data_IF_124290417815
#
_entry.id   IF_124290417815
#
_cell.length_a   1.000
_cell.length_b   1.000
_cell.length_c   1.000
_cell.angle_alpha   90.00
_cell.angle_beta   90.00
_cell.angle_gamma   90.00
#
_symmetry.space_group_name_H-M   'P 1'
#
loop_
_entity.id
_entity.type
_entity.pdbx_description
1 polymer ?
#
# COMPACT_ATOMS: atom_id res chain seq x y z
N UNK A 1 22.90 4.95 -1.58
CA UNK A 1 22.64 6.01 -2.96
C UNK A 1 21.40 5.52 -3.65
N UNK A 2 21.04 6.78 -4.51
CA UNK A 2 20.18 7.28 -4.97
C UNK A 2 20.70 5.93 -6.31
N UNK A 3 19.59 5.04 -7.09
CA UNK A 3 19.54 5.16 -8.69
C UNK A 3 19.31 6.11 -9.49
N UNK A 4 20.51 5.25 -10.52
CA UNK A 4 19.55 6.30 -11.59
C UNK A 4 18.57 5.75 -12.37
N UNK A 5 17.48 7.40 -12.52
CA UNK A 5 15.64 7.14 -12.80
C UNK A 5 15.80 8.01 -13.78
N UNK A 6 14.53 7.49 -14.67
CA UNK A 6 13.88 8.58 -15.41
C UNK A 6 12.90 9.55 -14.55
N UNK A 7 12.07 10.03 -14.96
CA UNK A 7 11.04 11.27 -14.55
C UNK A 7 10.43 10.61 -13.29
N UNK A 8 9.74 11.79 -12.25
CA UNK A 8 8.30 11.42 -11.61
C UNK A 8 7.64 11.17 -12.32
N UNK A 9 7.50 10.05 -12.34
CA UNK A 9 5.24 10.16 -12.40
C UNK A 9 4.73 9.68 -11.73
N UNK A 10 5.15 9.65 -10.22
CA UNK A 10 3.98 9.91 -8.99
C UNK A 10 4.35 10.30 -7.90
N UNK A 11 3.67 11.08 -7.15
CA UNK A 11 4.10 11.39 -5.50
C UNK A 11 3.19 11.23 -4.75
N UNK A 12 3.22 10.07 -4.06
CA UNK A 12 1.92 9.56 -3.06
C UNK A 12 2.81 10.53 -1.74
N UNK A 13 1.72 9.86 -0.41
CA UNK A 13 2.23 10.25 0.58
C UNK A 13 3.79 9.84 1.70
N UNK A 14 3.40 8.74 1.15
CA UNK A 14 5.06 8.18 1.34
C UNK A 14 5.72 7.45 0.62
N UNK A 15 5.56 7.35 -0.86
CA UNK A 15 6.28 6.78 -2.03
C UNK A 15 6.86 7.88 -2.85
N UNK A 16 7.35 7.90 -4.16
CA UNK A 16 7.54 8.33 -4.97
C UNK A 16 8.31 7.03 -6.37
N UNK A 17 7.28 7.59 -7.48
CA UNK A 17 7.64 6.34 -8.30
C UNK A 17 7.90 7.72 -9.77
N UNK A 18 8.83 6.59 -10.14
CA UNK A 18 10.07 6.84 -11.08
C UNK A 18 9.87 5.93 -12.11
N UNK A 19 10.18 6.84 -13.79
CA UNK A 19 9.91 6.18 -14.90
C UNK A 19 11.91 5.34 -14.54
N UNK A 20 11.58 4.37 -15.95
CA UNK A 20 13.00 3.39 -15.89
C UNK A 20 13.49 3.57 -17.38
N UNK A 21 14.24 3.12 -17.92
CA UNK A 21 14.46 2.79 -19.58
C UNK A 21 13.56 1.51 -19.96
N UNK A 22 13.36 0.67 -18.98
CA UNK A 22 12.38 -0.22 -19.28
C UNK A 22 11.13 -0.05 -18.92
N UNK A 23 9.79 -0.23 -20.15
CA UNK A 23 8.71 0.92 -20.06
C UNK A 23 7.49 -0.53 -18.75
N UNK A 24 8.18 -1.63 -18.95
CA UNK A 24 7.34 -2.66 -17.85
C UNK A 24 8.13 -2.78 -16.41
N UNK A 25 8.83 -1.66 -15.85
CA UNK A 25 9.44 -1.37 -14.74
C UNK A 25 9.11 0.01 -14.15
N UNK A 26 9.18 0.32 -13.03
CA UNK A 26 9.73 1.36 -12.84
C UNK A 26 9.83 1.55 -10.81
N UNK A 27 10.94 2.48 -11.28
CA UNK A 27 11.21 2.51 -9.53
C UNK A 27 10.63 3.28 -8.28
N UNK A 28 10.55 2.60 -7.27
CA UNK A 28 9.63 3.19 -5.91
C UNK A 28 10.98 3.77 -5.08
N UNK A 29 10.95 4.81 -4.64
CA UNK A 29 11.34 5.11 -3.32
C UNK A 29 10.73 5.74 -2.17
N UNK A 30 11.22 5.02 -1.02
CA UNK A 30 10.32 5.25 0.23
C UNK A 30 11.35 6.75 1.25
N UNK A 31 9.69 7.48 1.49
CA UNK A 31 9.90 8.19 2.04
C UNK A 31 10.11 8.47 3.45
N UNK A 32 10.28 9.17 4.50
CA UNK A 32 10.64 9.45 5.58
C UNK A 32 9.71 9.95 6.11
N UNK A 33 8.59 10.64 4.97
CA UNK A 33 7.48 11.40 5.53
C UNK A 33 6.72 10.02 6.13
N UNK A 34 6.16 10.46 7.19
CA UNK A 34 4.59 9.38 8.32
C UNK A 34 3.81 10.96 7.86
N UNK A 35 2.30 10.42 7.82
CA UNK A 35 0.99 11.02 7.67
C UNK A 35 0.27 9.74 8.05
N UNK A 36 -0.78 10.91 9.21
CA UNK A 36 -1.93 10.27 9.84
C UNK A 36 -2.99 10.92 9.87
N UNK A 37 -4.67 10.64 9.87
CA UNK A 37 -5.40 11.20 10.05
C UNK A 37 -6.08 11.97 8.81
N UNK A 38 -5.95 11.34 7.66
CA UNK A 38 -5.83 11.75 6.47
C UNK A 38 -5.05 13.50 5.72
N UNK A 39 -3.62 12.80 5.94
CA UNK A 39 -2.57 14.06 6.26
C UNK A 39 -2.68 15.21 6.77
N UNK A 40 -3.08 14.77 7.69
CA UNK A 40 -3.64 16.17 8.79
C UNK A 40 -2.55 16.47 10.03
N UNK A 41 -1.68 15.44 9.89
CA UNK A 41 -0.59 15.52 10.67
C UNK A 41 0.62 15.04 9.93
N UNK A 42 1.59 15.61 10.06
CA UNK A 42 2.83 15.01 8.72
C UNK A 42 3.93 15.40 9.77
N UNK A 43 4.47 13.94 9.76
CA UNK A 43 5.75 14.26 10.60
C UNK A 43 7.35 13.64 9.80
N UNK A 44 8.24 14.19 10.30
CA UNK A 44 9.80 13.20 9.66
C UNK A 44 10.48 12.13 10.36
N UNK A 45 10.04 10.80 9.76
CA UNK A 45 10.42 9.86 10.78
C UNK A 45 12.11 9.04 10.24
N UNK A 46 13.06 9.78 10.80
CA UNK A 46 14.55 9.26 10.50
C UNK A 46 14.00 7.60 10.02
N UNK A 47 15.16 7.31 9.18
CA UNK A 47 15.20 6.26 8.78
C UNK A 47 13.83 5.22 8.33
N UNK A 48 12.64 6.23 8.50
CA UNK A 48 11.97 5.15 8.13
C UNK A 48 11.14 4.64 6.70
N UNK A 49 11.72 5.58 5.27
CA UNK A 49 11.55 5.11 4.31
C UNK A 49 13.01 3.89 4.06
N UNK A 50 13.66 3.55 4.51
CA UNK A 50 14.83 2.50 4.50
C UNK A 50 14.16 1.06 5.49
N UNK A 51 13.62 1.52 6.42
CA UNK A 51 13.08 0.19 7.18
C UNK A 51 11.83 -0.48 6.15
N UNK A 52 10.92 0.86 5.75
CA UNK A 52 10.08 0.38 5.04
C UNK A 52 10.29 -0.39 3.88
N UNK A 53 11.29 -0.08 3.35
CA UNK A 53 11.91 -0.70 1.70
C UNK A 53 12.51 -2.19 1.91
N UNK A 54 13.11 -2.05 2.91
CA UNK A 54 13.83 -3.56 3.29
C UNK A 54 12.89 -4.36 4.29
N UNK A 55 11.77 -4.19 4.90
CA UNK A 55 10.56 -4.92 5.24
C UNK A 55 9.52 -5.16 4.45
N UNK A 56 9.17 -4.65 3.21
CA UNK A 56 8.17 -4.99 2.11
C UNK A 56 8.61 -5.88 1.21
N UNK A 57 10.25 -5.86 1.17
CA UNK A 57 10.96 -6.54 -0.08
C UNK A 57 11.06 -7.97 0.84
N UNK A 58 11.14 -7.82 2.03
CA UNK A 58 11.32 -9.68 2.62
C UNK A 58 9.98 -9.93 2.74
N UNK A 59 9.06 -9.06 2.75
CA UNK A 59 7.52 -9.51 2.63
C UNK A 59 7.33 -10.13 1.11
N UNK A 60 7.07 -9.30 -0.09
CA UNK A 60 7.61 -9.61 -1.11
C UNK A 60 8.13 -11.23 -1.79
N UNK A 61 9.49 -10.79 -1.11
CA UNK A 61 10.19 -12.08 -1.33
C UNK A 61 9.57 -13.47 -0.27
N UNK A 62 9.16 -13.35 0.68
CA UNK A 62 8.32 -14.35 1.26
C UNK A 62 7.26 -14.47 0.56
N UNK A 63 6.45 -14.26 0.18
CA UNK A 63 5.17 -13.84 -0.97
C UNK A 63 5.46 -14.93 -2.11
N UNK A 64 6.27 -14.17 -2.86
CA UNK A 64 6.87 -15.23 -4.04
C UNK A 64 7.35 -16.43 -3.90
N UNK A 65 7.66 -16.63 -2.62
CA UNK A 65 8.46 -17.96 -2.20
C UNK A 65 6.94 -19.26 -2.12
N UNK A 66 6.14 -18.13 -1.45
CA UNK A 66 4.65 -19.63 -1.41
C UNK A 66 4.40 -19.17 -2.38
N UNK A 67 4.68 -18.68 -3.65
CA UNK A 67 4.36 -18.86 -4.84
C UNK A 67 2.69 -18.21 -5.54
N UNK A 68 2.94 -16.69 -4.41
CA UNK A 68 1.89 -15.89 -4.70
C UNK A 68 2.72 -14.75 -5.39
N UNK A 69 2.18 -14.60 -6.50
CA UNK A 69 2.58 -12.81 -7.72
C UNK A 69 2.35 -12.03 -7.14
N UNK A 70 4.05 -10.92 -7.20
CA UNK A 70 3.90 -9.90 -6.62
C UNK A 70 4.62 -8.87 -8.06
N UNK A 71 4.59 -7.43 -7.90
CA UNK A 71 5.15 -6.67 -8.75
C UNK A 71 6.39 -6.43 -8.17
N UNK A 72 6.85 -7.21 -7.13
CA UNK A 72 8.38 -6.87 -6.81
C UNK A 72 9.66 -7.38 -7.62
N UNK A 73 10.48 -6.84 -8.04
CA UNK A 73 11.41 -7.20 -9.19
C UNK A 73 12.69 -7.32 -8.14
N UNK A 74 13.21 -6.31 -6.89
CA UNK A 74 14.39 -6.24 -6.46
C UNK A 74 14.44 -4.94 -5.78
N UNK A 75 15.41 -5.13 -4.91
CA UNK A 75 16.05 -3.73 -4.37
C UNK A 75 16.78 -3.07 -5.21
N UNK A 76 16.51 -1.97 -5.20
CA UNK A 76 17.83 -0.96 -5.70
C UNK A 76 18.72 0.30 -5.03
N UNK A 77 18.76 -0.46 -3.56
CA UNK A 77 19.30 0.57 -2.78
C UNK A 77 18.54 0.16 -1.49
N UNK A 78 18.99 1.09 -0.24
CA UNK A 78 18.17 0.61 0.77
C UNK A 78 16.69 1.27 1.16
N UNK A 79 16.43 2.81 0.37
CA UNK A 79 15.19 2.88 0.07
C UNK A 79 14.63 2.72 -1.31
N UNK A 80 14.82 1.81 -1.55
CA UNK A 80 14.46 1.93 -3.23
C UNK A 80 14.14 0.48 -3.75
N UNK A 81 13.72 0.04 -4.68
CA UNK A 81 12.96 -0.74 -5.13
C UNK A 81 12.41 -0.64 -6.37
N UNK A 82 13.00 -1.71 -7.51
CA UNK A 82 12.43 -2.04 -8.65
C UNK A 82 11.30 -2.50 -9.02
N UNK A 83 10.06 -2.91 -9.19
CA UNK A 83 8.53 -2.90 -9.72
C UNK A 83 8.06 -3.12 -11.09
N UNK A 84 7.89 -3.93 -10.81
CA UNK A 84 6.95 -4.27 -12.48
C UNK A 84 5.71 -2.80 -12.69
N UNK A 85 5.69 -2.61 -13.54
CA UNK A 85 4.51 -1.45 -13.75
C UNK A 85 2.87 -2.07 -14.22
N UNK A 86 2.39 -1.67 -12.85
CA UNK A 86 0.84 -1.98 -13.08
C UNK A 86 -0.39 -1.19 -13.10
N UNK A 87 -1.41 -1.76 -13.40
CA UNK A 87 -2.56 -0.55 -13.38
C UNK A 87 -3.03 -1.29 -12.19
N UNK A 88 -3.07 0.22 -10.84
CA UNK A 88 -3.24 -0.18 -10.05
C UNK A 88 -4.99 -0.15 -9.50
N UNK A 89 -5.73 -1.35 -9.13
CA UNK A 89 -7.23 -1.32 -8.73
C UNK A 89 -7.09 -0.64 -7.89
N UNK A 90 -7.99 0.87 -7.99
CA UNK A 90 -8.74 1.81 -6.77
C UNK A 90 -9.41 1.00 -5.97
N UNK A 91 -9.03 -0.28 -5.37
CA UNK A 91 -9.29 -0.52 -3.81
C UNK A 91 -7.85 -1.13 -2.79
N UNK A 92 -8.79 -0.28 -1.85
CA UNK A 92 -7.83 -1.11 -0.45
C UNK A 92 -8.36 -2.06 0.28
N UNK A 93 -7.66 -3.66 0.26
CA UNK A 93 -7.90 -4.66 0.57
C UNK A 93 -7.54 -4.73 1.69
N UNK A 94 -8.49 -4.88 2.66
CA UNK A 94 -8.39 -4.66 4.61
C UNK A 94 -8.65 -6.40 5.04
N UNK A 95 -7.56 -7.09 5.28
CA UNK A 95 -7.91 -8.71 6.13
C UNK A 95 -8.09 -8.03 7.54
N UNK A 96 -8.36 -8.50 8.46
CA UNK A 96 -8.62 -8.78 10.19
C UNK A 96 -8.83 -9.75 10.63
N UNK A 97 -8.03 -9.75 11.73
CA UNK A 97 -8.14 -11.25 12.58
C UNK A 97 -8.28 -10.80 14.08
N UNK A 98 -8.34 -9.32 14.01
CA UNK A 98 -8.43 -8.84 15.49
C UNK A 98 -9.38 -7.67 15.18
N UNK A 99 -10.32 -7.21 15.89
CA UNK A 99 -11.48 -6.41 15.96
C UNK A 99 -10.03 -5.15 16.68
N UNK A 100 -10.08 -3.61 15.88
CA UNK A 100 -9.06 -2.81 16.16
C UNK A 100 -9.17 -1.79 15.44
N UNK A 101 -8.51 -0.42 15.92
CA UNK A 101 -9.03 0.86 14.69
C UNK A 101 -9.93 1.74 14.08
N UNK A 102 -10.42 1.56 13.10
CA UNK A 102 -11.87 2.05 12.64
C UNK A 102 -13.06 1.20 12.45
N UNK A 103 -12.68 -0.07 12.86
CA UNK A 103 -13.98 -1.30 12.99
C UNK A 103 -14.43 -1.04 14.17
N UNK A 104 -13.49 -0.48 15.59
CA UNK A 104 -14.57 -0.72 16.74
C UNK A 104 -14.05 0.94 17.03
N UNK A 105 -14.13 1.82 16.28
CA UNK A 105 -14.92 3.25 16.11
C UNK A 105 -16.16 3.48 15.27
N UNK A 106 -16.59 2.38 14.63
CA UNK A 106 -17.78 2.07 13.49
C UNK A 106 -18.79 0.98 14.18
N UNK A 107 -18.26 0.10 14.84
CA UNK A 107 -19.07 -0.70 15.74
C UNK A 107 -19.12 -1.03 16.84
N UNK A 108 -19.99 -1.46 17.67
CA UNK A 108 -19.66 -2.33 19.23
C UNK A 108 -18.86 -3.10 19.45
N UNK A 109 -18.18 -3.89 18.66
CA UNK A 109 -16.67 -4.11 18.65
C UNK A 109 -16.34 -3.95 19.93
N UNK A 110 -15.42 -4.77 20.41
CA UNK A 110 -14.51 -4.17 21.66
C UNK A 110 -12.72 -4.31 20.79
N UNK A 111 -12.23 -3.88 21.21
CA UNK A 111 -10.74 -3.58 20.72
C UNK A 111 -9.91 -5.23 21.05
N UNK A 112 -9.66 -5.67 20.62
CA UNK A 112 -8.85 -7.30 21.06
C UNK A 112 -9.83 -8.31 20.62
N UNK A 113 -10.92 -7.64 20.17
CA UNK A 113 -12.09 -9.35 19.78
C UNK A 113 -10.90 -9.82 18.68
N UNK A 114 -10.95 -11.67 18.71
CA UNK A 114 -10.75 -12.12 17.59
C UNK A 114 -11.64 -12.10 17.03
N UNK A 115 -11.42 -12.05 15.10
CA UNK A 115 -12.30 -12.71 14.44
C UNK A 115 -12.38 -13.70 13.73
N UNK A 116 -13.07 -14.78 13.39
CA UNK A 116 -12.97 -15.92 13.04
C UNK A 116 -14.87 -16.16 12.16
N UNK A 117 -14.82 -16.64 10.67
CA UNK A 117 -12.99 -16.43 10.01
C UNK A 117 -13.15 -14.79 9.69
N UNK A 118 -11.45 -14.35 9.26
CA UNK A 118 -11.16 -12.99 8.86
C UNK A 118 -12.52 -12.59 8.11
N UNK A 119 -12.37 -11.09 8.90
CA UNK A 119 -13.33 -9.88 8.22
C UNK A 119 -12.27 -9.58 6.95
N UNK A 120 -12.92 -9.22 5.66
CA UNK A 120 -12.55 -8.52 4.63
C UNK A 120 -13.21 -7.48 4.47
N UNK A 121 -12.75 -6.08 4.67
CA UNK A 121 -13.21 -5.05 4.51
C UNK A 121 -12.38 -4.06 2.64
N UNK A 122 -13.29 -4.09 1.89
CA UNK A 122 -13.32 -3.05 0.96
C UNK A 122 -13.38 -1.79 1.04
N UNK A 123 -12.27 -0.74 1.09
CA UNK A 123 -12.37 0.56 0.60
C UNK A 123 -11.56 0.73 -0.43
N UNK A 124 -12.94 1.99 -0.85
CA UNK A 124 -12.59 2.66 -2.71
C UNK A 124 -11.75 3.75 -2.06
N UNK A 125 -10.31 3.24 -2.78
CA UNK A 125 -8.80 4.36 -2.75
C UNK A 125 -9.39 5.78 -3.44
N UNK A 126 -10.04 6.70 -2.75
CA UNK A 126 -10.26 8.24 -3.50
C UNK A 126 -9.90 9.10 -1.64
N UNK A 127 -8.93 9.72 -1.83
CA UNK A 127 -8.23 10.52 -0.75
C UNK A 127 -9.28 11.71 -0.33
N UNK A 128 -10.51 12.24 -1.91
CA UNK A 128 -11.68 13.21 -1.64
C UNK A 128 -12.51 13.03 -1.14
N UNK A 129 -13.20 11.43 -1.25
CA UNK A 129 -14.29 10.80 -0.48
C UNK A 129 -13.69 10.12 0.63
N UNK A 130 -12.44 10.37 1.25
CA UNK A 130 -11.82 9.64 2.56
C UNK A 130 -12.09 8.52 2.55
N UNK A 131 -11.82 7.84 1.77
CA UNK A 131 -11.48 6.09 1.07
C UNK A 131 -12.64 5.36 2.37
N UNK A 132 -13.96 5.65 0.95
CA UNK A 132 -15.26 5.24 1.62
C UNK A 132 -15.24 3.29 1.49
N UNK A 133 -16.02 2.50 2.68
CA UNK A 133 -15.60 1.49 2.87
C UNK A 133 -17.12 0.78 1.63
N UNK A 134 -16.83 -0.15 0.85
CA UNK A 134 -17.72 -0.72 -0.34
C UNK A 134 -18.06 -1.92 0.64
N UNK A 135 -19.43 -2.01 0.02
CA UNK A 135 -19.84 -3.67 0.04
C UNK A 135 -19.34 -4.16 -1.40
N UNK A 136 -19.10 -5.67 -1.85
CA UNK A 136 -19.53 -6.24 -2.93
C UNK A 136 -20.02 -5.31 -3.84
N UNK A 137 -21.32 -5.47 -3.54
CA UNK A 137 -22.62 -5.18 -4.58
C UNK A 137 -22.19 -3.58 -5.35
N UNK A 138 -21.29 -2.84 -4.11
CA UNK A 138 -20.75 -1.33 -5.05
C UNK A 138 -20.04 -1.34 -5.11
N UNK A 139 -18.35 -2.80 -5.36
CA UNK A 139 -17.83 -2.27 -5.73
C UNK A 139 -18.00 -2.84 -7.43
N UNK A 140 -19.03 -4.24 -7.60
CA UNK A 140 -19.63 -4.28 -8.94
C UNK A 140 -20.23 -3.01 -9.39
N UNK A 141 -21.18 -2.17 -8.85
CA UNK A 141 -21.79 -1.55 -9.11
C UNK A 141 -20.35 -0.27 -10.08
N UNK A 142 -20.18 0.59 -9.66
CA UNK A 142 -18.33 1.03 -9.74
C UNK A 142 -17.82 0.74 -10.87
N UNK A 143 -17.88 -0.91 -10.95
CA UNK A 143 -17.19 -1.71 -12.43
C UNK A 143 -15.63 -1.59 -12.21
N UNK A 144 -15.30 -1.24 -10.92
CA UNK A 144 -13.87 -1.22 -10.54
C UNK A 144 -13.48 -2.62 -11.02
N UNK A 145 -13.64 -3.63 -10.92
CA UNK A 145 -13.21 -5.16 -10.77
C UNK A 145 -14.46 -5.37 -11.95
N UNK A 146 -13.90 -6.71 -13.02
CA UNK A 146 -14.79 -7.49 -13.64
C UNK A 146 -15.22 -8.52 -13.41
#
# INVERSE_FOLDING_TARGET
>A
MSPDHGELLYEGKAKRIFATDCSDRVLVEFKNDATAFNAQKKAQLEDKGRLNCQISARLFELLEAQGIPTHYLGLAGDTWMVVQRVEVIPLEVVLRNIATGSLCKQTPLKEGTPISPALLDLYYKDDALGDPLLTEARVHLLGIVD
#
